data_IF_911897378434
#
_entry.id   IF_911897378434
#
_cell.length_a   1.000
_cell.length_b   1.000
_cell.length_c   1.000
_cell.angle_alpha   90.00
_cell.angle_beta   90.00
_cell.angle_gamma   90.00
#
_symmetry.space_group_name_H-M   'P 1'
#
loop_
_entity.id
_entity.type
_entity.pdbx_description
1 polymer ?
#
# COMPACT_ATOMS: atom_id res chain seq x y z
N UNK A 1 -22.07 -7.83 -6.61
CA UNK A 1 -21.17 -6.37 -6.39
C UNK A 1 -19.83 -7.09 -6.41
N UNK A 2 -19.06 -7.10 -7.13
CA UNK A 2 -17.49 -7.38 -7.11
C UNK A 2 -16.94 -7.22 -5.77
N UNK A 3 -16.41 -8.78 -4.89
CA UNK A 3 -15.46 -8.51 -3.83
C UNK A 3 -14.79 -7.76 -3.56
N UNK A 4 -14.29 -6.68 -2.24
CA UNK A 4 -13.13 -6.24 -2.29
C UNK A 4 -12.66 -6.61 -1.73
N UNK A 5 -10.75 -6.92 -1.87
CA UNK A 5 -9.82 -7.85 -1.08
C UNK A 5 -8.90 -6.24 -0.61
N UNK A 6 -8.88 -6.26 0.49
CA UNK A 6 -7.99 -5.40 1.45
C UNK A 6 -6.58 -5.66 1.68
N UNK A 7 -5.62 -4.88 0.71
CA UNK A 7 -3.84 -5.77 0.73
C UNK A 7 -3.15 -4.56 1.42
N UNK A 8 -2.30 -5.12 2.88
CA UNK A 8 -1.47 -4.26 3.60
C UNK A 8 0.09 -4.58 3.17
N UNK A 9 0.67 -3.51 2.80
CA UNK A 9 2.02 -3.30 2.65
C UNK A 9 2.43 -3.45 3.99
N UNK A 10 3.27 -4.69 4.77
CA UNK A 10 3.44 -4.63 5.99
C UNK A 10 5.19 -5.13 6.09
N UNK A 11 6.18 -5.94 4.51
CA UNK A 11 6.81 -6.16 4.50
C UNK A 11 8.23 -5.11 4.23
N UNK A 12 7.78 -3.82 4.83
CA UNK A 12 8.99 -3.27 5.09
C UNK A 12 9.99 -3.18 5.32
N UNK A 13 11.35 -3.30 5.58
CA UNK A 13 12.20 -3.08 6.30
C UNK A 13 12.87 -2.40 7.52
N UNK A 14 11.86 -1.33 7.18
CA UNK A 14 11.93 0.27 8.13
C UNK A 14 13.19 0.66 8.65
N UNK A 15 14.25 0.34 7.27
CA UNK A 15 15.86 0.72 7.70
C UNK A 15 15.99 1.98 8.30
N UNK A 16 15.38 3.01 7.54
CA UNK A 16 15.54 4.38 8.29
C UNK A 16 14.81 4.52 9.80
N UNK A 17 14.25 4.04 10.35
CA UNK A 17 14.27 3.86 11.53
C UNK A 17 15.21 3.12 12.63
N UNK A 18 15.77 2.32 11.70
CA UNK A 18 16.77 1.51 12.96
C UNK A 18 17.86 2.35 13.27
N UNK A 19 18.09 3.25 12.67
CA UNK A 19 18.99 4.62 13.21
C UNK A 19 18.35 5.41 14.41
N UNK A 20 17.31 5.17 14.90
CA UNK A 20 16.08 6.07 15.95
C UNK A 20 16.19 5.17 17.04
N UNK A 21 16.80 4.07 17.42
CA UNK A 21 16.83 2.93 18.69
C UNK A 21 17.34 1.51 18.06
N UNK A 22 17.56 0.86 19.25
CA UNK A 22 18.19 -0.84 18.93
C UNK A 22 17.24 -1.49 19.41
N UNK A 23 15.83 -1.09 18.65
CA UNK A 23 14.67 -1.92 18.12
C UNK A 23 14.95 -2.70 17.08
N UNK A 24 14.76 -4.38 17.81
CA UNK A 24 15.03 -5.39 16.38
C UNK A 24 13.63 -5.64 15.91
N UNK A 25 12.85 -4.73 15.98
CA UNK A 25 11.20 -5.16 15.93
C UNK A 25 11.21 -3.86 14.50
N UNK A 26 9.70 -4.58 13.81
CA UNK A 26 9.61 -3.91 12.26
C UNK A 26 8.67 -2.35 12.96
N UNK A 27 8.92 -1.54 11.82
CA UNK A 27 7.66 -0.49 12.04
C UNK A 27 6.25 -0.59 12.65
N UNK A 28 6.10 -1.96 11.93
CA UNK A 28 4.58 -2.21 12.23
C UNK A 28 4.25 -2.60 13.31
N UNK A 29 5.23 -2.88 14.42
CA UNK A 29 4.83 -3.22 15.44
C UNK A 29 5.46 -2.62 16.73
N UNK A 30 5.69 -0.79 16.14
CA UNK A 30 5.76 0.48 17.03
C UNK A 30 4.55 0.40 17.60
N UNK A 31 4.22 1.12 18.73
CA UNK A 31 3.32 1.33 19.26
C UNK A 31 2.81 2.94 19.07
N UNK A 32 1.88 2.84 18.73
CA UNK A 32 1.05 4.54 18.79
C UNK A 32 -0.37 4.49 19.28
N UNK A 33 -0.39 5.01 20.66
CA UNK A 33 -0.87 5.22 21.53
C UNK A 33 -2.09 3.86 21.64
N UNK A 34 -0.68 2.97 22.55
CA UNK A 34 -1.24 1.54 22.71
C UNK A 34 -1.46 0.38 22.37
N UNK A 35 -1.14 0.78 20.94
CA UNK A 35 -1.50 -0.17 19.81
C UNK A 35 -0.49 -0.24 18.79
N UNK A 36 -0.07 -1.33 18.54
CA UNK A 36 1.08 -1.65 17.42
C UNK A 36 0.55 -0.78 15.47
N UNK A 37 1.13 -0.35 15.01
CA UNK A 37 0.77 0.36 14.14
C UNK A 37 -0.09 -0.18 13.01
N UNK A 38 0.13 -1.74 12.93
CA UNK A 38 -0.53 -2.71 12.02
C UNK A 38 -1.74 -2.97 12.69
N UNK A 39 -2.11 -2.95 14.15
CA UNK A 39 -3.50 -3.21 14.94
C UNK A 39 -4.29 -1.83 14.31
N UNK A 40 -3.65 -0.54 14.65
CA UNK A 40 -4.34 0.44 14.67
C UNK A 40 -4.57 0.69 12.76
N UNK A 41 -3.81 -0.18 12.02
CA UNK A 41 -4.67 0.10 10.05
C UNK A 41 -5.67 -0.42 10.12
N UNK A 42 -5.71 -1.53 10.67
CA UNK A 42 -6.56 -2.68 10.48
C UNK A 42 -7.97 -2.27 11.45
N UNK A 43 -8.21 -1.78 12.63
CA UNK A 43 -9.04 -0.91 13.11
C UNK A 43 -9.40 -0.03 12.06
N UNK A 44 -8.33 1.04 11.95
CA UNK A 44 -8.80 2.24 10.50
C UNK A 44 -9.81 1.34 9.71
N UNK A 45 -9.34 0.52 8.70
CA UNK A 45 -10.01 -0.11 7.42
C UNK A 45 -11.28 -0.74 7.60
N UNK A 46 -11.33 -1.45 9.25
CA UNK A 46 -12.66 -2.00 9.53
C UNK A 46 -13.48 -1.08 9.70
N UNK A 47 -13.06 -0.06 10.31
CA UNK A 47 -14.28 1.40 10.83
C UNK A 47 -14.46 1.65 8.94
N UNK A 48 -13.92 1.22 7.57
CA UNK A 48 -14.55 1.68 6.56
C UNK A 48 -15.43 1.10 5.88
N UNK A 49 -15.70 -0.55 6.62
CA UNK A 49 -16.41 -1.57 6.24
C UNK A 49 -15.87 -2.24 5.45
N UNK A 50 -14.42 -2.08 5.36
CA UNK A 50 -13.68 -3.09 4.61
C UNK A 50 -13.45 -4.26 5.45
N UNK A 51 -13.33 -5.46 4.16
CA UNK A 51 -12.82 -7.09 4.50
C UNK A 51 -11.80 -7.68 3.80
N UNK A 52 -11.86 -8.85 3.78
CA UNK A 52 -10.48 -9.97 3.06
C UNK A 52 -9.60 -9.14 3.06
N UNK A 53 -8.78 -9.26 4.24
CA UNK A 53 -7.56 -8.95 4.56
C UNK A 53 -6.42 -9.65 4.01
N UNK A 54 -5.57 -9.34 3.25
CA UNK A 54 -4.10 -10.00 2.78
C UNK A 54 -3.14 -9.18 3.52
N UNK A 55 -2.67 -9.50 4.32
CA UNK A 55 -1.20 -8.52 4.81
C UNK A 55 0.03 -9.32 4.19
N UNK A 56 0.91 -8.36 3.65
CA UNK A 56 1.97 -8.32 3.06
C UNK A 56 3.25 -8.32 4.20
N UNK A 57 3.82 -9.80 4.46
CA UNK A 57 5.26 -9.42 5.41
C UNK A 57 6.18 -10.09 4.87
N UNK A 58 7.42 -9.74 4.94
CA UNK A 58 8.58 -10.84 4.59
C UNK A 58 8.99 -11.37 5.75
N UNK A 59 10.30 -12.37 4.94
CA UNK A 59 10.29 -13.74 6.40
C UNK A 59 10.86 -13.38 7.84
N UNK A 60 11.84 -12.44 7.78
CA UNK A 60 12.48 -11.64 8.95
C UNK A 60 11.17 -11.33 10.25
N UNK A 61 9.87 -10.77 10.00
CA UNK A 61 9.16 -10.29 10.84
C UNK A 61 7.86 -10.84 11.00
N UNK A 62 7.80 -12.00 9.35
CA UNK A 62 6.02 -12.57 9.53
C UNK A 62 5.70 -13.03 10.91
N UNK A 63 6.79 -13.87 11.21
CA UNK A 63 6.27 -14.47 13.01
C UNK A 63 5.31 -13.28 13.36
N UNK A 64 6.40 -12.30 13.84
CA UNK A 64 6.09 -11.32 14.80
C UNK A 64 4.13 -10.32 14.71
N UNK A 65 4.39 -10.37 13.11
CA UNK A 65 3.47 -9.78 12.58
C UNK A 65 2.53 -10.44 13.32
N UNK A 66 2.58 -11.56 12.49
CA UNK A 66 1.04 -12.97 12.89
C UNK A 66 0.83 -13.12 14.78
N UNK A 67 2.26 -12.99 15.07
CA UNK A 67 1.42 -13.24 16.50
C UNK A 67 0.61 -12.01 17.36
N UNK A 68 1.01 -10.70 17.01
CA UNK A 68 0.97 -9.77 17.50
C UNK A 68 -1.16 -9.86 16.92
N UNK A 69 -1.20 -9.90 15.52
CA UNK A 69 -2.61 -9.56 15.13
C UNK A 69 -3.27 -11.00 15.69
N UNK A 70 -2.72 -12.25 15.66
CA UNK A 70 -3.32 -13.08 16.58
C UNK A 70 -3.96 -13.23 18.26
N UNK A 71 -2.95 -11.80 18.24
CA UNK A 71 -3.58 -11.62 19.71
C UNK A 71 -4.50 -10.81 20.39
N UNK A 72 -4.57 -9.58 19.10
CA UNK A 72 -5.31 -8.21 19.14
C UNK A 72 -5.76 -8.47 17.91
N UNK A 73 -6.53 -9.06 17.28
CA UNK A 73 -7.24 -9.29 15.91
C UNK A 73 -8.14 -10.52 16.07
N UNK A 74 -8.07 -11.29 16.93
CA UNK A 74 -8.29 -12.69 17.27
C UNK A 74 -9.55 -13.19 16.14
N UNK A 75 -10.50 -12.71 16.28
CA UNK A 75 -11.71 -12.95 15.65
C UNK A 75 -11.73 -12.58 14.34
N UNK A 76 -10.44 -12.14 13.89
CA UNK A 76 -10.22 -11.09 12.12
C UNK A 76 -9.55 -12.23 11.24
N UNK A 77 -10.51 -12.90 10.17
CA UNK A 77 -9.71 -13.92 9.26
C UNK A 77 -8.95 -13.08 8.55
N UNK A 78 -7.16 -13.08 8.32
CA UNK A 78 -6.70 -12.32 8.28
C UNK A 78 -5.60 -13.54 7.22
N UNK A 79 -5.31 -13.04 5.50
CA UNK A 79 -4.33 -13.91 4.71
C UNK A 79 -3.32 -13.38 5.06
N UNK A 80 -2.00 -14.49 4.71
CA UNK A 80 -0.60 -13.91 4.66
C UNK A 80 0.33 -14.37 3.34
N UNK A 81 0.93 -13.18 3.28
CA UNK A 81 2.18 -13.59 2.08
C UNK A 81 3.35 -13.23 2.53
N UNK A 82 4.32 -13.97 1.47
CA UNK A 82 5.50 -13.34 2.05
C UNK A 82 5.80 -12.99 0.84
N UNK A 83 6.75 -11.84 1.16
CA UNK A 83 7.68 -11.23 0.20
C UNK A 83 9.03 -11.29 0.61
N UNK A 84 9.42 -12.19 -0.18
CA UNK A 84 10.95 -12.66 0.45
C UNK A 84 11.93 -11.75 -0.38
N UNK A 85 12.05 -10.85 -1.08
CA UNK A 85 12.67 -10.01 -1.88
C UNK A 85 11.86 -8.22 -1.71
N UNK A 86 12.92 -7.80 -1.39
CA UNK A 86 12.44 -6.24 -1.61
C UNK A 86 12.68 -5.79 -2.50
N UNK A 87 11.88 -5.94 -3.48
CA UNK A 87 11.76 -5.34 -4.74
C UNK A 87 10.87 -4.43 -5.32
N UNK A 88 10.69 -3.63 -4.13
CA UNK A 88 9.53 -2.67 -4.58
C UNK A 88 7.84 -2.40 -3.98
N UNK A 89 7.06 -1.54 -3.99
CA UNK A 89 6.30 -1.84 -3.47
C UNK A 89 5.09 -2.33 -4.24
N UNK A 90 5.16 -2.15 -5.65
CA UNK A 90 4.30 -2.80 -6.87
C UNK A 90 4.64 -4.72 -7.02
N UNK A 91 5.99 -4.81 -6.65
CA UNK A 91 6.02 -6.33 -6.68
C UNK A 91 5.62 -7.10 -5.00
N UNK A 92 5.76 -6.33 -3.80
CA UNK A 92 4.34 -6.32 -2.47
C UNK A 92 3.47 -6.76 -2.74
N UNK A 93 2.59 -5.76 -3.76
CA UNK A 93 1.21 -6.48 -4.28
C UNK A 93 0.66 -7.30 -5.11
N UNK A 94 1.99 -7.52 -6.06
CA UNK A 94 2.11 -9.17 -6.79
C UNK A 94 1.97 -10.51 -5.81
N UNK A 95 2.45 -10.00 -4.35
CA UNK A 95 2.71 -11.54 -3.82
C UNK A 95 1.12 -12.16 -3.43
N UNK A 96 0.16 -10.74 -3.33
CA UNK A 96 -1.06 -11.26 -2.56
C UNK A 96 -2.09 -12.25 -3.86
N UNK A 97 -1.59 -11.69 -5.47
CA UNK A 97 -2.54 -12.28 -6.58
C UNK A 97 -3.11 -13.50 -6.34
N UNK A 98 -2.63 -14.47 -5.70
CA UNK A 98 -3.08 -16.39 -5.51
C UNK A 98 -4.14 -16.08 -5.01
N UNK A 99 -4.23 -15.14 -3.99
CA UNK A 99 -5.90 -14.84 -3.23
C UNK A 99 -7.04 -14.00 -3.50
N UNK A 100 -6.87 -13.31 -4.36
CA UNK A 100 -7.65 -12.27 -5.06
C UNK A 100 -8.15 -12.95 -6.50
N UNK A 101 -9.82 -12.95 -6.22
CA UNK A 101 -10.88 -13.23 -7.21
C UNK A 101 -10.42 -12.32 -8.76
N UNK A 102 -10.59 -13.38 -9.79
CA UNK A 102 -10.32 -12.51 -11.24
C UNK A 102 -11.45 -10.99 -11.26
N UNK A 103 -12.22 -11.31 -10.66
CA UNK A 103 -13.44 -10.11 -10.47
C UNK A 103 -13.31 -9.05 -9.61
N UNK A 104 -12.34 -9.49 -8.46
CA UNK A 104 -12.15 -8.49 -7.34
C UNK A 104 -11.75 -7.38 -7.13
N UNK A 105 -12.20 -5.96 -6.63
CA UNK A 105 -11.88 -5.11 -6.34
C UNK A 105 -10.68 -4.95 -5.35
N UNK A 106 -9.60 -4.27 -5.24
CA UNK A 106 -8.34 -4.48 -4.83
C UNK A 106 -8.26 -2.97 -4.25
N UNK A 107 -8.21 -2.90 -2.69
CA UNK A 107 -7.82 -1.76 -1.87
C UNK A 107 -6.40 -2.19 -1.41
N UNK A 108 -5.35 -1.27 -1.72
CA UNK A 108 -4.10 -1.61 -1.47
C UNK A 108 -3.67 -0.52 -0.96
N UNK A 109 -2.99 -0.79 0.63
CA UNK A 109 -2.57 0.36 1.28
C UNK A 109 -0.61 0.31 1.98
N UNK A 110 -0.44 0.72 2.23
CA UNK A 110 0.91 1.07 2.47
C UNK A 110 0.69 1.15 4.08
N UNK A 111 1.32 -0.19 4.98
CA UNK A 111 1.17 -0.13 5.95
C UNK A 111 1.24 1.16 7.07
N UNK A 112 2.38 2.12 6.88
CA UNK A 112 2.59 3.76 7.79
C UNK A 112 1.48 4.30 7.17
N UNK A 113 0.81 3.83 6.38
CA UNK A 113 0.16 5.74 6.32
C UNK A 113 -1.25 5.42 7.18
N UNK A 114 -1.50 6.13 7.87
CA UNK A 114 -2.84 6.69 8.32
C UNK A 114 -3.80 8.06 7.60
N UNK A 115 -4.80 8.02 8.18
CA UNK A 115 -5.96 9.21 6.96
C UNK A 115 -6.79 9.43 8.22
N UNK A 116 -7.02 10.72 8.42
CA UNK A 116 -7.95 11.52 9.43
C UNK A 116 -9.13 11.02 9.30
N UNK A 117 -9.82 10.87 7.79
CA UNK A 117 -11.30 10.72 7.87
C UNK A 117 -11.24 9.31 6.52
N UNK A 118 -11.88 8.96 6.16
CA UNK A 118 -11.92 7.51 5.15
C UNK A 118 -12.10 8.34 3.92
N UNK A 119 -11.08 8.68 2.71
CA UNK A 119 -11.23 8.69 1.33
C UNK A 119 -12.01 7.91 0.53
N UNK A 120 -12.61 6.86 0.53
CA UNK A 120 -13.07 5.98 -0.23
C UNK A 120 -14.76 6.32 -0.42
N UNK A 121 -15.53 7.25 0.83
CA UNK A 121 -16.23 7.60 0.82
C UNK A 121 -17.28 7.82 0.04
N UNK A 122 -16.94 8.63 -0.94
CA UNK A 122 -17.76 8.69 -2.18
C UNK A 122 -17.54 8.36 -3.67
N UNK A 123 -16.51 7.25 -3.59
CA UNK A 123 -16.31 6.43 -4.40
C UNK A 123 -16.47 5.36 -4.86
N UNK A 124 -17.19 4.91 -6.19
CA UNK A 124 -17.79 4.42 -6.76
C UNK A 124 -16.50 3.03 -6.93
N UNK A 125 -16.52 1.94 -5.62
CA UNK A 125 -15.37 1.41 -6.02
C UNK A 125 -15.79 0.25 -7.27
N UNK A 126 -16.79 0.49 -7.42
CA UNK A 126 -17.55 -1.60 -8.22
C UNK A 126 -17.37 -0.79 -10.08
N UNK A 127 -17.14 0.36 -10.29
CA UNK A 127 -16.75 0.55 -11.55
C UNK A 127 -15.54 1.44 -11.95
N UNK A 128 -14.94 1.90 -10.78
CA UNK A 128 -13.86 2.29 -10.54
C UNK A 128 -12.55 1.32 -10.84
N UNK A 129 -11.54 1.47 -12.30
CA UNK A 129 -10.26 0.22 -13.25
C UNK A 129 -9.17 0.83 -12.09
N UNK A 130 -9.08 1.83 -11.49
CA UNK A 130 -7.99 2.61 -10.75
C UNK A 130 -8.22 4.09 -9.91
N UNK A 131 -7.57 4.17 -8.91
CA UNK A 131 -8.31 5.72 -8.57
C UNK A 131 -6.73 5.25 -7.40
N UNK A 132 -5.88 6.88 -7.13
CA UNK A 132 -4.82 7.14 -6.43
C UNK A 132 -5.67 8.33 -5.58
N UNK A 133 -5.18 8.51 -4.45
CA UNK A 133 -5.21 10.11 -3.59
C UNK A 133 -4.23 10.62 -3.61
N UNK A 134 -4.62 11.39 -3.66
CA UNK A 134 -2.97 12.97 -3.62
C UNK A 134 -3.51 14.06 -2.32
N UNK A 135 -2.07 14.45 -1.76
CA UNK A 135 -2.16 15.07 -0.92
C UNK A 135 -0.90 16.23 -1.63
N UNK A 136 -0.69 17.19 -1.26
CA UNK A 136 -0.05 18.29 -1.58
C UNK A 136 1.19 18.22 0.19
N UNK A 137 2.90 18.33 -0.42
CA UNK A 137 3.94 18.23 0.35
C UNK A 137 4.72 19.87 -0.13
N UNK A 138 5.79 19.86 0.98
CA UNK A 138 6.78 20.94 0.86
C UNK A 138 8.28 20.49 -0.06
N UNK A 139 8.11 18.49 -0.02
CA UNK A 139 9.40 18.10 -0.09
C UNK A 139 8.87 16.95 -1.62
N UNK A 140 7.92 17.07 -2.51
CA UNK A 140 7.63 16.54 -3.31
C UNK A 140 8.68 15.28 -3.98
N UNK A 141 9.99 15.69 -4.04
CA UNK A 141 11.00 15.24 -4.71
C UNK A 141 11.28 13.38 -3.79
N UNK A 142 10.69 12.97 -2.83
CA UNK A 142 10.99 12.01 -2.38
C UNK A 142 9.64 11.12 -2.09
N UNK A 143 8.71 11.17 -3.25
CA UNK A 143 7.70 11.01 -3.48
C UNK A 143 7.48 10.52 -4.88
N UNK A 144 6.47 9.83 -5.16
CA UNK A 144 5.45 9.57 -6.22
C UNK A 144 4.73 11.13 -6.90
N UNK A 145 5.42 11.79 -7.34
CA UNK A 145 4.61 13.38 -8.04
C UNK A 145 3.97 13.03 -8.99
N UNK A 146 2.88 13.46 -8.83
CA UNK A 146 1.31 13.17 -9.72
C UNK A 146 1.78 14.96 -10.63
N UNK A 147 1.46 14.63 -11.88
CA UNK A 147 1.35 15.93 -12.51
C UNK A 147 -0.36 16.23 -13.26
N UNK A 148 -1.39 16.99 -12.51
CA UNK A 148 -2.42 17.07 -12.45
C UNK A 148 -2.97 18.73 -13.53
N UNK A 149 -3.78 18.51 -14.56
CA UNK A 149 -4.17 19.09 -15.60
C UNK A 149 -5.47 19.05 -15.51
N UNK A 150 -6.21 20.38 -15.61
CA UNK A 150 -7.85 20.29 -15.70
C UNK A 150 -8.87 19.47 -15.02
N UNK A 151 -8.07 18.77 -13.87
CA UNK A 151 -8.44 17.67 -13.03
C UNK A 151 -7.89 16.38 -13.15
N UNK A 152 -7.42 16.09 -14.77
CA UNK A 152 -6.69 14.97 -15.27
C UNK A 152 -5.56 14.93 -14.62
N UNK A 153 -5.14 13.38 -14.70
CA UNK A 153 -3.80 12.75 -14.23
C UNK A 153 -2.89 12.75 -15.48
N UNK A 154 -2.11 13.70 -16.03
CA UNK A 154 -0.84 13.73 -17.04
C UNK A 154 0.04 12.82 -17.14
N UNK A 155 0.83 12.84 -15.60
CA UNK A 155 1.95 11.93 -15.70
C UNK A 155 2.31 11.81 -13.68
N UNK A 156 2.56 10.36 -13.87
CA UNK A 156 3.43 10.12 -12.47
C UNK A 156 4.69 9.88 -12.59
N UNK A 157 5.67 10.80 -11.45
CA UNK A 157 7.15 10.04 -11.62
C UNK A 157 7.93 9.77 -10.19
N UNK A 158 7.97 8.83 -10.35
CA UNK A 158 8.92 8.08 -8.72
C UNK A 158 10.41 9.37 -8.25
N UNK A 159 10.12 9.97 -7.38
CA UNK A 159 11.31 10.84 -6.63
C UNK A 159 11.84 11.32 -7.82
N UNK A 160 11.58 12.43 -8.71
CA UNK A 160 11.89 13.08 -9.78
C UNK A 160 13.08 13.99 -9.27
N UNK A 161 13.93 14.06 -9.51
CA UNK A 161 14.81 15.37 -9.42
C UNK A 161 14.26 16.98 -9.76
N UNK A 162 13.40 17.38 -10.30
CA UNK A 162 12.49 18.60 -10.70
C UNK A 162 11.17 17.89 -10.26
N UNK A 163 10.64 17.94 -9.48
CA UNK A 163 9.26 18.03 -9.51
C UNK A 163 8.26 18.92 -10.02
N UNK A 164 7.15 18.55 -10.88
CA UNK A 164 6.31 19.34 -11.80
C UNK A 164 5.12 19.50 -11.13
N UNK A 165 5.34 19.05 -10.34
CA UNK A 165 3.69 19.34 -9.18
C UNK A 165 4.37 19.25 -7.38
N UNK A 166 3.59 19.93 -6.65
CA UNK A 166 3.44 19.44 -5.38
C UNK A 166 2.66 18.29 -4.83
N UNK A 167 2.02 18.22 -5.55
CA UNK A 167 0.61 17.16 -5.47
C UNK A 167 1.68 15.52 -5.94
N UNK A 168 1.30 14.65 -4.72
CA UNK A 168 2.08 13.31 -4.51
C UNK A 168 1.13 12.06 -4.33
N UNK A 169 1.05 11.18 -4.89
CA UNK A 169 0.40 10.21 -4.33
C UNK A 169 0.62 9.23 -3.03
N UNK A 170 -0.28 9.41 -2.44
CA UNK A 170 -0.35 8.83 -1.06
C UNK A 170 0.00 7.41 -0.62
N UNK A 171 0.42 6.78 0.15
CA UNK A 171 0.57 4.76 0.20
C UNK A 171 -0.93 4.48 -0.02
N UNK A 172 -2.23 4.78 -0.57
CA UNK A 172 -3.09 4.21 -0.90
C UNK A 172 -3.85 3.95 -1.93
N UNK A 173 -4.48 2.93 -2.58
CA UNK A 173 -4.69 2.93 -4.08
C UNK A 173 -5.81 1.67 -4.10
N UNK A 174 -6.88 2.11 -5.05
CA UNK A 174 -7.50 1.30 -5.71
C UNK A 174 -7.32 1.18 -6.80
N UNK A 175 -7.66 -0.71 -7.22
CA UNK A 175 -7.21 -1.35 -8.36
C UNK A 175 -8.02 -2.43 -8.94
N UNK A 176 -8.35 -2.67 -10.52
CA UNK A 176 -9.00 -3.73 -10.56
C UNK A 176 -7.95 -4.86 -10.48
N UNK A 177 -8.56 -5.90 -10.98
CA UNK A 177 -7.75 -7.61 -11.03
C UNK A 177 -6.50 -7.04 -12.29
N UNK A 178 -6.61 -6.09 -13.00
CA UNK A 178 -5.50 -6.37 -14.22
C UNK A 178 -4.39 -5.47 -14.07
N UNK A 179 -4.01 -4.83 -12.66
CA UNK A 179 -3.46 -4.50 -11.43
C UNK A 179 -2.10 -5.53 -11.78
N UNK A 180 -2.09 -6.53 -11.75
CA UNK A 180 -1.61 -8.04 -11.19
C UNK A 180 -0.68 -7.98 -12.50
N UNK A 181 -0.98 -8.06 -13.81
CA UNK A 181 -1.18 -8.20 -15.51
C UNK A 181 0.28 -7.08 -15.71
N UNK A 182 -0.21 -5.95 -15.23
CA UNK A 182 0.33 -4.70 -15.29
C UNK A 182 1.87 -4.74 -14.39
N UNK A 183 1.64 -5.32 -13.13
CA UNK A 183 2.86 -5.61 -12.37
C UNK A 183 3.71 -6.26 -13.39
N UNK A 184 3.22 -7.84 -13.74
CA UNK A 184 4.40 -8.60 -14.63
C UNK A 184 5.22 -7.77 -15.81
N UNK A 185 4.31 -6.67 -16.43
CA UNK A 185 5.08 -6.10 -17.22
C UNK A 185 5.98 -5.18 -17.49
N UNK A 186 5.86 -4.24 -15.81
CA UNK A 186 6.55 -2.99 -15.96
C UNK A 186 8.03 -3.78 -15.35
N UNK A 187 8.67 -2.58 -15.58
CA UNK A 187 10.52 -2.68 -15.38
C UNK A 187 11.06 -2.25 -14.58
N UNK A 188 12.31 -2.59 -13.39
CA UNK A 188 12.64 -2.32 -12.21
C UNK A 188 13.25 -0.87 -12.59
N UNK A 189 12.88 0.08 -11.60
CA UNK A 189 13.64 1.62 -12.07
C UNK A 189 15.02 1.29 -11.88
N UNK A 190 15.70 2.52 -12.20
CA UNK A 190 17.17 2.53 -11.61
C UNK A 190 17.58 2.41 -10.41
N UNK A 191 16.69 2.13 -9.32
CA UNK A 191 16.46 1.47 -7.69
C UNK A 191 16.45 0.06 -7.70
N UNK A 192 16.19 -0.48 -8.94
CA UNK A 192 16.06 -2.12 -8.62
C UNK A 192 14.66 -2.28 -8.02
N UNK A 193 14.06 -1.77 -8.26
CA UNK A 193 12.73 -1.47 -7.34
C UNK A 193 11.19 -1.86 -8.60
N UNK A 194 10.38 -2.28 -8.73
CA UNK A 194 9.17 -2.57 -9.09
C UNK A 194 8.27 -1.37 -8.60
N UNK A 195 8.27 -0.03 -8.94
CA UNK A 195 7.77 1.02 -8.59
C UNK A 195 6.09 1.35 -9.03
N UNK A 196 5.31 1.24 -7.43
CA UNK A 196 3.91 1.59 -7.72
C UNK A 196 3.33 2.59 -8.67
N UNK A 197 4.91 3.73 -8.86
CA UNK A 197 4.64 4.88 -9.72
C UNK A 197 4.60 4.55 -11.16
N UNK A 198 5.22 3.09 -11.89
CA UNK A 198 5.21 2.58 -13.01
C UNK A 198 3.79 1.58 -13.01
N UNK A 199 3.27 1.51 -12.17
CA UNK A 199 1.76 0.57 -12.24
C UNK A 199 0.98 1.39 -12.63
N UNK A 200 0.55 2.47 -11.87
CA UNK A 200 -0.20 3.55 -12.22
C UNK A 200 -0.18 3.87 -13.62
N UNK A 201 0.73 4.28 -14.32
CA UNK A 201 1.28 4.58 -15.56
C UNK A 201 0.67 3.82 -16.76
N UNK A 202 0.57 2.38 -16.26
CA UNK A 202 -0.24 1.40 -17.04
C UNK A 202 -1.62 1.88 -16.81
N UNK A 203 -2.13 2.40 -16.22
CA UNK A 203 -3.78 2.75 -16.32
C UNK A 203 -3.71 4.26 -16.57
N UNK A 204 -3.11 5.41 -17.20
CA UNK A 204 -3.21 6.67 -17.59
C UNK A 204 -2.91 6.17 -19.13
#
# INVERSE_FOLDING_TARGET
MSEIYTIIAAGGLGTRLQNYGNTKKTKMLLEINGQSMITKQLNQLISWNLDNFIVITNPRYDKLIKDELSKNMSDLEIQYSLQNEQLGVAHALLQAEKFVPDDAKIIYILGDNFFEFNPLIDLDISKTNASIFLTKVSNPEEFGVVEVVEGEIISIQEKPSKPKSDYIAVGLYLFDNLCFEYIKSIQKSDRGEYEITSLIEKYL
#
